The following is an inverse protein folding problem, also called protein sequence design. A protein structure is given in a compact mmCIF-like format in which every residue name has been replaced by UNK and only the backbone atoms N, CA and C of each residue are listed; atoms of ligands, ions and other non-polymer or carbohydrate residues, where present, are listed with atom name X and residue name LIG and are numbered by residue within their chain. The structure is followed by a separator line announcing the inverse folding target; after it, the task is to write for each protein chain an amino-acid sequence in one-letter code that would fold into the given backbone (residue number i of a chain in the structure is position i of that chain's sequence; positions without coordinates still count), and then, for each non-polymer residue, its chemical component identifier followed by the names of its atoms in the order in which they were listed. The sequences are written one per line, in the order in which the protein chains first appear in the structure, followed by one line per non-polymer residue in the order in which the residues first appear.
data_IF_526319778572
#
_entry.id   IF_526319778572
#
_cell.length_a   1.000
_cell.length_b   1.000
_cell.length_c   1.000
_cell.angle_alpha   90.00
_cell.angle_beta   90.00
_cell.angle_gamma   90.00
#
_symmetry.space_group_name_H-M   'P 1'
#
loop_
_entity.id
_entity.type
_entity.pdbx_description
1 polymer ?
#
# COMPACT_ATOMS: atom_id res chain seq x y z
N UNK A 1 -4.09 5.13 -13.41
CA UNK A 1 -4.07 6.77 -12.22
C UNK A 1 -2.25 6.69 -12.30
N UNK A 2 -1.90 7.68 -11.53
CA UNK A 2 -0.32 8.02 -11.73
C UNK A 2 0.30 7.82 -10.01
N UNK A 3 1.26 7.74 -9.76
CA UNK A 3 1.46 7.94 -8.09
C UNK A 3 1.45 9.41 -7.93
N UNK A 4 1.34 10.21 -8.26
CA UNK A 4 0.77 11.66 -7.47
C UNK A 4 -0.54 11.11 -7.18
N UNK A 5 -1.34 10.82 -8.51
CA UNK A 5 -3.20 10.74 -7.91
C UNK A 5 -3.27 9.84 -7.05
N UNK A 6 -2.54 8.64 -7.03
CA UNK A 6 -2.78 7.84 -6.00
C UNK A 6 -2.19 8.52 -4.62
N UNK A 7 -0.92 8.96 -4.14
CA UNK A 7 -1.03 9.84 -3.73
C UNK A 7 -2.28 10.34 -2.47
N UNK A 8 -2.39 11.35 -3.50
CA UNK A 8 -3.59 12.29 -3.38
C UNK A 8 -4.80 11.73 -2.70
N UNK A 9 -5.36 10.82 -3.52
CA UNK A 9 -6.29 10.01 -3.29
C UNK A 9 -5.99 9.03 -1.94
N UNK A 10 -5.61 8.19 -1.48
CA UNK A 10 -4.94 8.07 -0.38
C UNK A 10 -5.00 8.88 0.93
N UNK A 11 -4.43 9.78 0.92
CA UNK A 11 -4.25 11.48 1.96
C UNK A 11 -5.93 11.62 1.91
N UNK A 12 -6.54 11.95 0.29
CA UNK A 12 -7.68 11.99 0.91
C UNK A 12 -8.97 11.38 1.71
N UNK A 13 -9.02 10.35 1.04
CA UNK A 13 -9.91 9.35 1.81
C UNK A 13 -9.44 9.09 3.37
N UNK A 14 -8.39 9.75 4.12
CA UNK A 14 -7.72 9.34 5.42
C UNK A 14 -7.13 7.88 5.46
N UNK A 15 -6.65 7.20 4.69
CA UNK A 15 -5.87 5.63 4.55
C UNK A 15 -4.48 5.98 5.24
N UNK A 16 -5.07 5.43 6.28
CA UNK A 16 -3.52 6.00 7.31
C UNK A 16 -2.29 5.32 7.10
N UNK A 17 -1.30 6.27 7.19
CA UNK A 17 0.27 5.97 6.02
C UNK A 17 0.91 4.00 6.54
N UNK A 18 0.43 3.48 7.52
CA UNK A 18 0.65 2.67 8.23
C UNK A 18 0.19 1.00 6.79
N UNK A 19 -0.87 1.41 6.15
CA UNK A 19 -0.98 0.93 5.17
C UNK A 19 -0.76 0.68 3.99
N UNK A 20 0.44 2.03 3.66
CA UNK A 20 0.74 2.02 2.42
C UNK A 20 2.24 2.68 2.60
N UNK A 21 2.86 2.28 1.27
CA UNK A 21 3.71 2.84 1.00
C UNK A 21 4.41 3.23 -0.41
N UNK A 22 4.61 4.12 -0.76
CA UNK A 22 4.84 4.22 -2.25
C UNK A 22 5.94 5.10 -2.35
N UNK A 23 6.90 5.24 -3.63
CA UNK A 23 7.96 6.00 -4.04
C UNK A 23 7.74 7.42 -3.08
N UNK A 24 9.03 8.23 -2.60
CA UNK A 24 8.86 9.41 -2.74
C UNK A 24 7.52 9.98 -0.99
N UNK A 25 7.02 9.07 -0.37
CA UNK A 25 6.57 8.70 0.98
C UNK A 25 6.98 7.39 1.49
N UNK A 26 8.01 7.43 1.95
CA UNK A 26 8.77 6.75 3.13
C UNK A 26 7.62 6.72 4.43
N UNK A 27 7.21 5.51 4.72
CA UNK A 27 7.12 4.65 6.44
C UNK A 27 7.78 3.47 6.36
N UNK A 28 8.77 3.08 7.22
CA UNK A 28 9.15 1.76 7.10
C UNK A 28 8.43 0.96 7.65
N UNK A 29 6.81 1.27 8.99
CA UNK A 29 6.37 0.45 8.90
C UNK A 29 5.07 0.53 8.22
N UNK A 30 5.09 0.69 6.81
CA UNK A 30 3.66 0.76 5.86
C UNK A 30 3.84 -0.63 5.48
N UNK A 31 2.41 -1.53 5.48
CA UNK A 31 2.29 -2.48 5.84
C UNK A 31 2.30 -3.26 4.41
N UNK A 32 1.87 -2.53 3.85
CA UNK A 32 1.63 -2.62 1.92
C UNK A 32 2.88 -2.15 0.72
N UNK A 33 3.23 -2.23 -0.13
CA UNK A 33 4.18 -1.47 -1.10
C UNK A 33 4.08 -1.49 -2.41
N UNK A 34 4.00 -0.41 -2.69
CA UNK A 34 4.24 -0.18 -4.42
C UNK A 34 5.57 0.69 -4.65
N UNK A 35 6.40 -0.10 -5.37
CA UNK A 35 7.68 0.37 -5.57
C UNK A 35 8.05 -0.32 -7.29
N UNK A 36 9.32 0.59 -8.13
CA UNK A 36 9.51 0.42 -9.07
C UNK A 36 11.01 -0.60 -9.46
N UNK A 37 11.32 -1.94 -9.98
CA UNK A 37 12.48 -2.31 -9.78
C UNK A 37 13.40 -1.33 -10.82
N UNK A 38 14.57 -2.08 -10.81
CA UNK A 38 15.60 -1.13 -11.80
C UNK A 38 14.84 -1.66 -13.33
N UNK A 39 14.45 -2.71 -13.17
CA UNK A 39 13.97 -3.18 -14.85
C UNK A 39 12.89 -2.34 -15.21
N UNK A 40 12.23 -1.20 -14.51
CA UNK A 40 10.85 -0.67 -14.87
C UNK A 40 9.69 -1.65 -14.60
N UNK A 41 9.15 -2.42 -13.70
CA UNK A 41 8.79 -3.02 -13.37
C UNK A 41 8.09 -2.44 -12.63
N UNK A 42 6.91 -2.49 -12.15
CA UNK A 42 6.43 -1.81 -10.84
C UNK A 42 5.80 -3.38 -10.22
N UNK A 43 6.24 -3.07 -8.67
CA UNK A 43 6.40 -4.17 -8.09
C UNK A 43 5.28 -4.20 -6.41
N UNK A 44 4.14 -5.17 -6.36
CA UNK A 44 3.88 -4.72 -5.25
C UNK A 44 3.55 -5.82 -4.27
N UNK A 45 3.83 -5.55 -2.93
CA UNK A 45 4.10 -6.71 -2.17
C UNK A 45 3.89 -5.73 -1.04
N UNK A 46 3.65 -7.08 0.21
CA UNK A 46 3.09 -6.63 1.52
C UNK A 46 4.41 -6.90 2.76
N UNK A 47 4.75 -6.26 3.30
CA UNK A 47 5.81 -6.04 4.49
C UNK A 47 5.31 -6.61 5.73
N UNK A 48 6.11 -7.79 6.35
CA UNK A 48 6.02 -8.16 7.79
C UNK A 48 6.41 -7.18 8.71
N UNK A 49 6.52 -7.38 10.30
CA UNK A 49 6.72 -6.37 11.06
C UNK A 49 8.40 -7.06 11.33
N UNK A 50 9.21 -8.10 10.70
CA UNK A 50 10.55 -8.32 10.83
C UNK A 50 11.44 -7.80 9.42
N UNK A 51 10.42 -6.99 8.50
CA UNK A 51 10.80 -6.43 7.07
C UNK A 51 10.88 -7.82 6.09
N UNK A 52 10.41 -8.87 6.17
CA UNK A 52 10.26 -10.11 5.06
C UNK A 52 9.00 -9.28 4.03
N UNK A 53 9.66 -9.72 2.73
CA UNK A 53 8.95 -8.71 1.93
C UNK A 53 8.07 -10.06 1.39
N UNK A 54 6.84 -9.64 0.90
CA UNK A 54 5.81 -10.68 -0.12
C UNK A 54 4.96 -10.09 -1.16
N UNK A 55 5.85 -10.45 -2.50
CA UNK A 55 5.13 -10.22 -3.48
C UNK A 55 3.87 -10.49 -4.08
N UNK A 56 2.87 -9.56 -3.86
CA UNK A 56 1.59 -9.74 -4.36
C UNK A 56 1.27 -9.93 -5.84
N UNK A 57 1.77 -8.91 -6.32
CA UNK A 57 1.60 -8.88 -8.05
C UNK A 57 3.09 -7.76 -8.52
N UNK A 58 3.19 -8.30 -9.74
CA UNK A 58 3.75 -7.19 -10.40
C UNK A 58 2.95 -6.70 -11.74
N UNK A 59 3.53 -5.69 -12.43
CA UNK A 59 2.91 -4.44 -13.34
C UNK A 59 4.10 -4.21 -14.46
N UNK A 60 3.65 -3.65 -15.65
CA UNK A 60 4.74 -3.14 -16.32
C UNK A 60 4.12 -1.30 -16.74
N UNK A 61 2.64 -1.65 -16.82
CA UNK A 61 1.88 0.06 -16.57
C UNK A 61 2.27 0.09 -15.20
N UNK A 62 2.55 1.46 -15.17
CA UNK A 62 2.05 3.02 -13.68
C UNK A 62 0.84 2.55 -13.26
N UNK A 63 0.02 2.78 -14.32
CA UNK A 63 -1.26 3.25 -14.24
C UNK A 63 -1.94 2.20 -13.51
N UNK A 64 -1.62 0.86 -14.04
CA UNK A 64 -2.34 0.01 -13.59
C UNK A 64 -2.04 -0.70 -12.67
N UNK A 65 -0.55 -0.45 -11.97
CA UNK A 65 0.01 -0.83 -10.99
C UNK A 65 -0.65 0.37 -9.68
N UNK A 66 -0.74 1.54 -9.78
CA UNK A 66 -1.42 2.90 -8.95
C UNK A 66 -3.07 2.27 -8.95
N UNK A 67 -3.74 2.09 -9.68
CA UNK A 67 -5.28 1.76 -10.14
C UNK A 67 -5.05 -0.01 -9.06
N UNK A 68 -4.28 -0.99 -8.99
CA UNK A 68 -4.60 -2.34 -8.69
C UNK A 68 -4.21 -1.80 -6.89
N UNK A 69 -3.05 -1.17 -6.69
CA UNK A 69 -2.57 -0.90 -5.13
C UNK A 69 -3.36 -0.06 -4.66
N UNK A 70 -4.05 1.07 -5.25
CA UNK A 70 -5.21 1.61 -4.46
C UNK A 70 -6.53 0.74 -3.98
N UNK A 71 -6.58 -0.10 -4.78
CA UNK A 71 -7.48 -0.95 -4.56
C UNK A 71 -8.05 -1.70 -3.62
N UNK A 72 -6.23 -2.40 -3.44
CA UNK A 72 -5.85 -3.38 -2.33
C UNK A 72 -5.71 -2.75 -1.16
N UNK A 73 -4.84 -1.83 -1.00
CA UNK A 73 -5.11 -0.61 0.22
C UNK A 73 -6.12 -0.56 0.94
N UNK A 74 -7.30 0.04 0.01
CA UNK A 74 -8.54 0.81 0.86
C UNK A 74 -9.46 -0.65 0.82
N UNK A 75 -9.83 -1.68 0.20
CA UNK A 75 -10.06 -2.90 0.49
C UNK A 75 -9.88 -3.27 1.72
N UNK A 76 -8.38 -3.89 1.72
CA UNK A 76 -7.66 -4.15 3.06
C UNK A 76 -8.02 -3.30 4.03
N UNK A 77 -7.74 -2.40 3.94
CA UNK A 77 -7.98 -0.84 5.52
C UNK A 77 -9.95 -0.76 5.89
N UNK A 78 -10.26 -1.27 4.96
CA UNK A 78 -12.34 -1.48 5.30
C UNK A 78 -12.19 -2.66 5.44
N UNK A 79 -11.94 -3.77 5.28
CA UNK A 79 -12.03 -5.17 5.69
C UNK A 79 -11.25 -4.88 7.23
N UNK A 80 -10.30 -4.24 7.66
CA UNK A 80 -10.03 -4.32 8.60
C UNK A 80 -10.56 -3.74 10.08
N UNK A 81 -10.43 -2.19 9.32
CA UNK A 81 -11.55 -0.99 10.39
C UNK A 81 -12.50 -1.06 11.59
N UNK A 82 -13.32 -2.68 11.17
CA UNK A 82 -13.87 -2.99 12.57
C UNK A 82 -13.22 -3.41 13.78
N UNK A 83 -11.77 -3.64 13.37
CA UNK A 83 -11.07 -4.39 14.19
C UNK A 83 -10.32 -3.70 14.74
N UNK A 84 -9.57 -2.34 14.33
CA UNK A 84 -8.82 -1.30 14.61
C UNK A 84 -9.29 -0.75 15.98
N UNK A 85 -8.62 -1.05 17.16
CA UNK A 85 -8.75 -0.73 18.44
C UNK A 85 -9.40 -1.36 19.40
N UNK A 86 -9.72 -2.80 19.08
CA UNK A 86 -11.07 -3.38 19.90
C UNK A 86 -9.78 -4.50 20.16
N UNK A 87 -8.57 -4.80 20.94
CA UNK A 87 -8.19 -5.47 21.27
C UNK A 87 -7.51 -4.84 22.63
N UNK A 88 -7.94 -3.53 23.18
CA UNK A 88 -7.25 -2.91 24.07
C UNK A 88 -7.91 -3.32 25.71
N UNK A 89 -8.91 -4.61 25.56
CA UNK A 89 -9.54 -5.30 26.68
C UNK A 89 -9.48 -6.76 27.16
N UNK A 90 -8.01 -7.30 27.13
CA UNK A 90 -7.44 -8.64 27.10
C UNK A 90 -6.52 -8.21 28.50
#
# INVERSE_FOLDING_TARGET
MNLKELKERLIRENIPQIWWGIPEQFDPFSLSWLEQNEEGIWIIYDQDERGNKYTIKTFVSEEEACDFFYKYVTESYEEAKPYIGKGKDL
#
